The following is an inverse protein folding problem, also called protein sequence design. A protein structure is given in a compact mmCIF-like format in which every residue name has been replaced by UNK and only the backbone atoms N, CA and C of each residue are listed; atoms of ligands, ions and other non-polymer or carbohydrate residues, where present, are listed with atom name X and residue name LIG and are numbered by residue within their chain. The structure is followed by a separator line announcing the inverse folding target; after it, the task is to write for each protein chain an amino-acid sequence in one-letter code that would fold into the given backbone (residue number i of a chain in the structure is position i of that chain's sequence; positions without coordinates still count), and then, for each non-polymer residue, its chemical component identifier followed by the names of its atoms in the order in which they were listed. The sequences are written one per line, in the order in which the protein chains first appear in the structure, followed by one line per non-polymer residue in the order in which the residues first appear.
data_IF_590107614957
#
_entry.id   IF_590107614957
#
_cell.length_a   1.000
_cell.length_b   1.000
_cell.length_c   1.000
_cell.angle_alpha   90.00
_cell.angle_beta   90.00
_cell.angle_gamma   90.00
#
_symmetry.space_group_name_H-M   'P 1'
#
loop_
_entity.id
_entity.type
_entity.pdbx_description
1 polymer ?
#
# COMPACT_ATOMS: atom_id res chain seq x y z
N UNK A 1 37.39 -5.39 9.67
CA UNK A 1 36.70 -4.64 8.90
C UNK A 1 35.32 -4.60 8.96
N UNK A 2 34.45 -3.49 9.64
CA UNK A 2 33.00 -3.59 9.49
C UNK A 2 32.67 -4.00 7.97
N UNK A 3 31.71 -4.93 7.87
CA UNK A 3 31.10 -5.08 6.30
C UNK A 3 29.87 -4.12 6.56
N UNK A 4 29.87 -2.76 5.68
CA UNK A 4 29.04 -2.15 5.68
C UNK A 4 27.78 -2.53 4.54
N UNK A 5 26.80 -3.01 5.22
CA UNK A 5 25.51 -3.77 4.40
C UNK A 5 24.85 -2.28 4.03
N UNK A 6 24.60 -2.57 2.69
CA UNK A 6 24.34 -1.43 2.07
C UNK A 6 22.78 -1.42 2.26
N UNK A 7 22.28 -0.21 2.89
CA UNK A 7 20.76 0.45 3.18
C UNK A 7 20.62 -0.13 1.85
N UNK A 8 19.51 -0.63 1.25
CA UNK A 8 18.79 -1.25 0.20
C UNK A 8 17.66 -0.06 0.33
N UNK A 9 17.36 1.03 -0.30
CA UNK A 9 16.63 2.06 -0.40
C UNK A 9 16.22 2.34 -1.90
N UNK A 10 14.91 2.43 -2.19
CA UNK A 10 14.47 2.80 -3.39
C UNK A 10 13.03 3.01 -3.69
N UNK A 11 12.94 4.21 -4.54
CA UNK A 11 11.50 5.15 -4.56
C UNK A 11 10.49 4.16 -5.49
N UNK A 12 9.27 4.35 -5.19
CA UNK A 12 7.96 3.37 -6.26
C UNK A 12 8.49 4.25 -7.44
N UNK A 13 8.68 3.18 -8.39
CA UNK A 13 9.02 3.44 -9.72
C UNK A 13 7.85 4.38 -10.36
N UNK A 14 6.55 4.40 -10.09
CA UNK A 14 5.29 5.45 -10.67
C UNK A 14 4.68 6.37 -9.45
N UNK A 15 4.68 6.20 -8.58
CA UNK A 15 4.70 6.76 -7.27
C UNK A 15 5.78 7.72 -5.91
N UNK A 16 6.06 8.72 -6.53
CA UNK A 16 7.38 8.96 -6.22
C UNK A 16 7.44 9.64 -4.55
N UNK A 17 6.38 9.76 -4.02
CA UNK A 17 6.20 10.28 -2.80
C UNK A 17 6.37 8.39 -2.03
N UNK A 18 6.28 7.40 -2.36
CA UNK A 18 6.48 6.30 -1.32
C UNK A 18 7.78 5.93 -1.93
N UNK A 19 8.31 5.52 -0.20
CA UNK A 19 9.87 4.75 -0.56
C UNK A 19 10.00 3.58 0.37
N UNK A 20 10.35 2.43 -0.46
CA UNK A 20 10.79 1.59 0.24
C UNK A 20 11.92 1.44 0.87
N UNK A 21 12.39 0.86 2.33
CA UNK A 21 13.51 0.54 2.47
C UNK A 21 13.76 -0.58 3.53
N UNK A 22 14.75 -1.54 3.71
CA UNK A 22 15.42 -1.71 4.26
C UNK A 22 15.81 -1.64 5.48
N UNK A 23 15.63 -1.98 7.24
CA UNK A 23 16.15 -1.82 8.17
C UNK A 23 17.16 -3.10 8.52
N UNK A 24 18.17 -3.49 8.86
CA UNK A 24 18.90 -4.04 9.63
C UNK A 24 18.75 -3.57 11.04
N UNK A 25 18.57 -4.00 12.11
CA UNK A 25 17.89 -3.39 13.40
C UNK A 25 18.56 -1.80 13.91
N UNK A 26 18.00 -0.91 14.22
CA UNK A 26 19.10 -0.32 15.95
C UNK A 26 17.36 -0.05 16.64
N UNK A 27 16.79 -0.34 17.75
CA UNK A 27 16.34 -0.31 18.95
C UNK A 27 14.72 -0.25 18.66
N UNK A 28 14.42 -1.56 18.27
CA UNK A 28 12.98 -2.01 18.97
C UNK A 28 11.79 -2.73 17.79
N UNK A 29 12.72 -2.69 16.59
CA UNK A 29 11.79 -3.02 15.12
C UNK A 29 12.42 -4.68 15.16
N UNK A 30 11.57 -5.42 14.04
CA UNK A 30 12.34 -6.63 13.29
C UNK A 30 13.14 -6.58 12.63
N UNK A 31 13.95 -6.94 12.17
CA UNK A 31 14.93 -6.55 10.58
C UNK A 31 13.47 -7.00 9.14
N UNK A 32 13.23 -5.77 8.50
CA UNK A 32 12.67 -6.20 7.66
C UNK A 32 12.24 -4.96 6.88
N UNK A 33 11.63 -5.08 5.78
CA UNK A 33 11.25 -3.76 4.77
C UNK A 33 10.44 -3.73 4.79
N UNK A 34 10.35 -1.88 4.90
CA UNK A 34 9.69 -1.54 5.79
C UNK A 34 9.19 -0.20 4.31
N UNK A 35 8.27 0.61 4.28
CA UNK A 35 8.08 1.73 3.63
C UNK A 35 7.83 2.85 4.28
N UNK A 36 7.76 3.98 3.86
CA UNK A 36 7.26 5.28 4.38
C UNK A 36 6.55 6.33 3.07
N UNK A 37 4.92 6.79 3.28
CA UNK A 37 4.72 7.54 2.38
C UNK A 37 4.35 9.17 2.77
N UNK A 38 5.54 9.62 2.16
CA UNK A 38 5.71 11.14 2.21
C UNK A 38 4.67 11.91 2.89
N UNK A 39 4.61 12.79 3.41
CA UNK A 39 3.35 13.20 4.59
C UNK A 39 2.37 12.77 5.17
N UNK A 40 2.72 11.33 5.37
CA UNK A 40 2.27 10.13 6.39
C UNK A 40 2.87 10.30 7.25
N UNK A 41 2.29 9.70 8.60
CA UNK A 41 3.29 8.83 9.25
C UNK A 41 2.98 7.35 8.98
N UNK A 42 3.10 6.76 8.23
CA UNK A 42 3.11 5.18 8.50
C UNK A 42 4.16 4.57 8.09
N UNK A 43 4.55 3.33 8.51
CA UNK A 43 5.45 2.35 8.16
C UNK A 43 4.97 1.15 8.95
N UNK A 44 5.11 -0.34 7.87
CA UNK A 44 5.11 -1.38 8.34
C UNK A 44 5.86 -2.30 7.81
N UNK A 45 6.60 -3.34 8.89
CA UNK A 45 7.77 -3.86 8.54
C UNK A 45 6.93 -5.25 7.55
N UNK A 46 7.15 -5.57 6.67
CA UNK A 46 7.46 -6.93 5.61
C UNK A 46 8.42 -7.66 5.22
N UNK A 47 7.94 -8.63 4.63
CA UNK A 47 9.27 -9.99 4.58
C UNK A 47 10.06 -9.59 2.86
N UNK A 48 9.24 -8.75 2.05
CA UNK A 48 9.75 -8.84 1.25
C UNK A 48 9.81 -7.07 0.55
N UNK A 49 10.30 -6.31 -0.25
CA UNK A 49 10.13 -5.52 -0.94
C UNK A 49 8.92 -5.02 -1.64
N UNK A 50 8.47 -6.57 -2.13
CA UNK A 50 7.66 -6.32 -2.87
C UNK A 50 5.86 -6.13 -2.01
N UNK A 51 6.13 -6.88 -1.16
CA UNK A 51 4.97 -6.58 -0.03
C UNK A 51 5.16 -5.36 0.52
N UNK A 52 6.09 -4.66 1.19
CA UNK A 52 6.38 -3.47 1.57
C UNK A 52 5.73 -2.08 0.85
N UNK A 53 6.01 -2.52 -0.74
CA UNK A 53 5.40 -1.91 -1.97
C UNK A 53 3.92 -2.08 -1.93
N UNK A 54 3.60 -3.08 -1.80
CA UNK A 54 1.86 -3.42 -1.65
C UNK A 54 1.13 -2.80 -0.27
N UNK A 55 1.73 -2.96 0.64
CA UNK A 55 1.46 -2.50 1.50
C UNK A 55 1.40 -1.03 1.58
N UNK A 56 2.39 -0.04 0.71
CA UNK A 56 2.17 0.95 1.19
C UNK A 56 1.00 1.80 0.32
N UNK A 57 0.96 1.22 -0.87
CA UNK A 57 -0.12 1.32 -2.42
C UNK A 57 -1.43 1.01 -1.25
N UNK A 58 -1.72 -0.11 -0.71
CA UNK A 58 -2.94 -0.03 -0.36
C UNK A 58 -3.45 0.71 0.91
N UNK A 59 -2.32 0.82 1.81
CA UNK A 59 -2.52 2.38 2.68
C UNK A 59 -2.82 3.53 2.31
N UNK A 60 -2.50 3.92 1.18
CA UNK A 60 -2.34 5.25 0.57
C UNK A 60 -4.00 5.35 -0.12
N UNK A 61 -4.36 4.27 -0.56
CA UNK A 61 -5.69 3.83 -1.28
C UNK A 61 -6.94 3.66 -1.05
N UNK A 62 -6.78 2.67 0.36
CA UNK A 62 -7.62 2.13 1.21
C UNK A 62 -8.16 3.37 2.14
N UNK A 63 -7.09 4.03 2.62
CA UNK A 63 -6.93 4.50 4.05
C UNK A 63 -7.03 6.03 3.79
N UNK A 64 -5.91 6.86 2.70
CA UNK A 64 -5.99 7.90 3.40
C UNK A 64 -6.26 8.73 1.73
N UNK A 65 -7.78 8.65 1.19
CA UNK A 65 -8.67 8.96 -0.14
C UNK A 65 -8.15 10.11 -0.57
N UNK A 66 -8.71 11.29 0.96
CA UNK A 66 -8.89 12.73 0.47
C UNK A 66 -6.91 13.03 0.18
N UNK A 67 -5.84 12.40 1.02
CA UNK A 67 -4.42 12.72 0.54
C UNK A 67 -4.36 12.41 -0.88
N UNK A 68 -5.06 11.02 -1.04
CA UNK A 68 -4.78 10.64 -2.65
C UNK A 68 -5.38 11.94 -3.89
N UNK A 69 -6.35 12.41 -3.30
CA UNK A 69 -6.72 13.41 -4.11
C UNK A 69 -6.18 14.69 -4.13
N UNK A 70 -6.11 14.81 -3.01
CA UNK A 70 -4.79 16.54 -3.36
C UNK A 70 -3.28 16.20 -3.81
N UNK A 71 -3.09 14.75 -3.73
CA UNK A 71 -1.84 14.19 -4.68
C UNK A 71 -2.17 14.63 -6.22
N UNK A 72 -3.04 13.81 -6.39
CA UNK A 72 -3.77 13.61 -8.25
C UNK A 72 -4.07 15.32 -8.46
N UNK A 73 -4.60 16.77 -7.38
CA UNK A 73 -4.83 17.62 -7.95
C UNK A 73 -3.33 18.21 -8.38
N UNK A 74 -2.75 18.50 -6.89
CA UNK A 74 -1.42 18.63 -7.36
C UNK A 74 -0.68 18.78 -8.61
N UNK A 75 -0.59 17.06 -8.83
CA UNK A 75 0.02 16.79 -10.72
C UNK A 75 -0.59 17.39 -11.58
N UNK A 76 -1.84 17.46 -12.09
CA UNK A 76 -3.17 17.92 -12.34
C UNK A 76 -2.24 19.54 -12.67
N UNK A 77 -2.17 20.49 -11.41
CA UNK A 77 -2.35 21.60 -11.18
C UNK A 77 -0.78 21.95 -11.87
N UNK A 78 0.46 20.97 -11.68
CA UNK A 78 1.65 21.30 -12.20
C UNK A 78 1.79 21.00 -13.76
N UNK A 79 1.11 20.20 -14.21
CA UNK A 79 0.75 18.99 -15.73
C UNK A 79 1.64 18.23 -15.63
N UNK A 80 1.98 17.76 -14.52
CA UNK A 80 2.70 16.35 -13.99
C UNK A 80 1.68 15.08 -14.83
N UNK A 81 1.60 14.85 -15.50
CA UNK A 81 0.47 14.15 -16.53
C UNK A 81 0.62 13.03 -15.99
N UNK A 82 1.88 12.38 -16.28
CA UNK A 82 2.62 11.21 -15.79
C UNK A 82 1.99 10.24 -14.11
N UNK A 83 2.00 11.94 -13.50
CA UNK A 83 2.21 10.87 -11.96
C UNK A 83 0.21 10.91 -11.98
N UNK A 84 -0.31 12.20 -12.42
CA UNK A 84 -1.58 12.04 -12.25
C UNK A 84 -2.23 10.55 -12.78
N UNK A 85 -1.95 10.18 -14.36
CA UNK A 85 -2.10 8.92 -14.59
C UNK A 85 -1.90 7.57 -13.75
N UNK A 86 -0.63 7.85 -13.00
CA UNK A 86 0.10 6.80 -12.05
C UNK A 86 -1.06 6.34 -10.77
N UNK A 87 -1.70 7.99 -10.19
CA UNK A 87 -2.28 8.01 -9.28
C UNK A 87 -3.53 7.50 -9.65
N UNK A 88 -4.27 8.13 -10.70
CA UNK A 88 -5.89 7.77 -11.12
C UNK A 88 -5.53 5.97 -11.33
N UNK A 89 -4.15 4.87 -12.00
CA UNK A 89 -4.72 3.92 -12.50
C UNK A 89 -4.48 2.96 -10.94
N UNK A 90 -3.57 3.46 -10.29
CA UNK A 90 -3.73 2.52 -8.89
C UNK A 90 -5.08 2.73 -8.50
N UNK A 91 -5.55 3.95 -7.98
CA UNK A 91 -6.86 4.20 -7.35
C UNK A 91 -7.91 3.16 -8.17
N UNK A 92 -8.15 3.17 -9.24
CA UNK A 92 -9.00 2.40 -9.80
C UNK A 92 -8.41 0.67 -9.52
N UNK A 93 -7.71 0.37 -9.52
CA UNK A 93 -7.06 -1.04 -9.06
C UNK A 93 -7.44 -1.06 -7.61
N UNK A 94 -6.93 -0.44 -6.99
CA UNK A 94 -7.46 -0.67 -5.28
C UNK A 94 -8.79 -0.51 -5.08
N UNK A 95 -9.64 0.10 -5.85
CA UNK A 95 -11.00 0.52 -6.02
C UNK A 95 -11.92 -0.99 -6.11
N UNK A 96 -11.03 -1.43 -7.38
CA UNK A 96 -11.64 -2.47 -7.76
C UNK A 96 -11.42 -4.11 -6.95
N UNK A 97 -9.95 -4.13 -5.96
CA UNK A 97 -9.76 -5.21 -4.99
C UNK A 97 -10.64 -4.66 -3.69
N UNK A 98 -10.97 -3.54 -3.66
CA UNK A 98 -11.99 -3.10 -2.10
C UNK A 98 -13.55 -3.85 -2.95
N UNK A 99 -14.03 -3.19 -3.91
CA UNK A 99 -14.92 -3.99 -4.63
C UNK A 99 -15.05 -5.40 -4.85
N UNK A 100 -14.11 -6.25 -5.32
CA UNK A 100 -14.32 -7.64 -5.12
C UNK A 100 -13.82 -7.93 -3.81
N UNK A 101 -13.19 -7.98 -3.02
CA UNK A 101 -13.61 -8.34 -1.53
C UNK A 101 -14.74 -8.35 -0.88
N UNK A 102 -15.46 -7.04 -1.48
CA UNK A 102 -16.75 -7.18 -0.54
C UNK A 102 -17.56 -8.03 -1.26
N UNK A 103 -17.64 -7.95 -2.43
CA UNK A 103 -18.89 -8.83 -2.85
C UNK A 103 -18.29 -10.76 -2.56
N UNK A 104 -17.08 -11.14 -2.69
CA UNK A 104 -16.60 -12.04 -1.47
C UNK A 104 -17.43 -12.44 -0.18
N UNK A 105 -16.97 -11.17 0.80
CA UNK A 105 -17.48 -11.18 1.77
C UNK A 105 -19.00 -11.16 2.13
N UNK A 106 -19.79 -11.34 0.93
CA UNK A 106 -20.87 -11.21 0.96
C UNK A 106 -21.54 -13.01 0.68
N UNK A 107 -20.54 -13.09 -0.22
CA UNK A 107 -20.78 -14.20 -0.84
C UNK A 107 -20.62 -15.79 0.11
N UNK A 108 -19.23 -15.11 0.89
CA UNK A 108 -19.14 -16.33 2.15
C UNK A 108 -20.11 -16.15 3.30
N UNK A 109 -20.87 -14.77 3.57
CA UNK A 109 -21.43 -14.57 4.76
C UNK A 109 -23.05 -15.33 4.36
N UNK A 110 -23.42 -15.58 3.14
CA UNK A 110 -24.59 -16.12 2.58
C UNK A 110 -24.62 -17.82 2.51
N UNK A 111 -23.37 -18.01 2.09
CA UNK A 111 -22.93 -19.11 2.44
C UNK A 111 -23.03 -19.91 3.46
N UNK A 112 -22.57 -19.14 4.82
CA UNK A 112 -22.68 -19.75 6.18
C UNK A 112 -24.07 -19.83 6.38
N UNK A 113 -24.49 -18.56 6.30
CA UNK A 113 -26.45 -18.83 6.75
C UNK A 113 -26.95 -20.09 6.44
N UNK A 114 -26.59 -20.10 4.71
CA UNK A 114 -27.80 -21.45 4.87
C UNK A 114 -27.33 -22.83 5.00
N UNK A 115 -25.93 -22.82 5.48
CA UNK A 115 -25.12 -24.11 6.13
C UNK A 115 -25.55 -24.40 7.19
N UNK A 116 -25.38 -22.75 8.58
CA UNK A 116 -26.10 -23.27 10.08
C UNK A 116 -26.77 -24.07 9.98
N UNK A 117 -27.89 -23.76 9.37
CA UNK A 117 -29.42 -24.67 9.54
C UNK A 117 -29.37 -26.06 9.05
N UNK A 118 -28.01 -26.19 8.38
CA UNK A 118 -28.01 -27.93 8.37
C UNK A 118 -26.64 -28.43 9.31
N UNK A 119 -26.07 -27.78 10.25
CA UNK A 119 -25.14 -28.28 11.03
C UNK A 119 -25.55 -28.37 12.36
N UNK A 120 -26.61 -28.15 12.57
CA UNK A 120 -27.36 -28.53 13.65
C UNK A 120 -28.10 -29.44 13.61
#
# INVERSE_FOLDING_TARGET
MSNSMRKKKFIHPTLPFITVSWSDETDHSSAGWTYTIEGLYSSSTSFTAADAREAAEYELFSQNGEFVEQKLKSAVDRGDFELALSIAHHRGYWDGVANHKARIKKSLKRAITNLEPLLR
#
